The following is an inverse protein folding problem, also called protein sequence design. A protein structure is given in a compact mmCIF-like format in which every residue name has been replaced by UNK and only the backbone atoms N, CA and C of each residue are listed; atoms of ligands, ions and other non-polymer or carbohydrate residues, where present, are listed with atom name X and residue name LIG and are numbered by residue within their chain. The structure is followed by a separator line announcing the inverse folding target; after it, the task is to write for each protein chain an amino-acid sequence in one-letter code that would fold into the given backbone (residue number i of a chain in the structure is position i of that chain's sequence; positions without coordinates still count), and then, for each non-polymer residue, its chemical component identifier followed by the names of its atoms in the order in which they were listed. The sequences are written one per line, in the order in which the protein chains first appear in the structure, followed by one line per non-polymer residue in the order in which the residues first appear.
data_IF_541373698502
#
_entry.id   IF_541373698502
#
_cell.length_a   1.000
_cell.length_b   1.000
_cell.length_c   1.000
_cell.angle_alpha   90.00
_cell.angle_beta   90.00
_cell.angle_gamma   90.00
#
_symmetry.space_group_name_H-M   'P 1'
#
loop_
_entity.id
_entity.type
_entity.pdbx_description
1 polymer ?
#
# COMPACT_ATOMS: atom_id res chain seq x y z
N UNK A 1 -5.17 -22.75 9.43
CA UNK A 1 -3.36 -22.13 10.01
C UNK A 1 -4.11 -20.85 10.30
N UNK A 2 -3.38 -19.61 11.10
CA UNK A 2 -3.66 -18.34 11.71
C UNK A 2 -2.29 -18.16 10.91
N UNK A 3 -2.40 -16.66 10.62
CA UNK A 3 -1.21 -15.51 11.23
C UNK A 3 -0.66 -14.84 9.67
N UNK A 4 -1.33 -13.97 9.34
CA UNK A 4 -0.69 -12.92 8.38
C UNK A 4 -1.07 -11.28 8.85
N UNK A 5 -0.33 -10.87 9.86
CA UNK A 5 -0.29 -9.80 10.32
C UNK A 5 0.38 -8.61 10.27
N UNK A 6 -0.65 -8.03 9.21
CA UNK A 6 0.24 -6.73 7.93
C UNK A 6 0.53 -5.53 9.08
N UNK A 7 1.61 -5.30 8.70
CA UNK A 7 2.63 -4.29 9.07
C UNK A 7 2.09 -3.20 8.64
N UNK A 8 1.49 -2.42 9.40
CA UNK A 8 1.18 -0.99 9.17
C UNK A 8 2.88 -0.37 9.27
N UNK A 9 3.27 -0.15 8.03
CA UNK A 9 3.88 1.48 8.17
C UNK A 9 3.32 2.52 8.25
N UNK A 10 3.84 3.24 9.54
CA UNK A 10 3.43 4.52 10.11
C UNK A 10 4.47 5.03 9.59
N UNK A 11 4.40 6.10 8.52
CA UNK A 11 5.34 7.27 8.25
C UNK A 11 5.14 8.42 8.90
N UNK A 12 5.80 8.33 10.33
CA UNK A 12 6.26 9.79 11.14
C UNK A 12 6.77 10.86 10.16
N UNK A 13 5.94 11.71 10.07
CA UNK A 13 6.21 12.83 8.72
C UNK A 13 7.28 13.57 10.27
N UNK A 14 8.25 14.17 9.25
CA UNK A 14 9.03 14.85 10.39
C UNK A 14 8.81 15.91 10.80
N UNK A 15 8.17 16.09 12.54
CA UNK A 15 7.87 17.52 12.84
C UNK A 15 9.26 18.41 12.42
N UNK A 16 9.27 19.67 11.74
CA UNK A 16 10.00 20.72 11.17
C UNK A 16 10.02 21.75 12.87
N UNK A 17 10.58 21.16 13.51
CA UNK A 17 11.06 22.02 14.37
C UNK A 17 10.81 23.77 13.95
N UNK A 18 10.30 24.78 13.79
CA UNK A 18 10.85 25.65 13.53
C UNK A 18 11.13 26.93 14.66
N UNK A 19 13.00 26.69 14.75
CA UNK A 19 13.52 27.75 15.58
C UNK A 19 13.05 28.94 15.23
N UNK A 20 12.18 29.66 15.90
CA UNK A 20 12.47 30.87 15.58
C UNK A 20 13.10 31.36 16.58
N UNK A 21 14.38 31.72 15.68
CA UNK A 21 15.32 32.49 16.04
C UNK A 21 14.55 34.33 16.21
N UNK A 22 14.58 34.61 17.75
CA UNK A 22 13.90 36.19 17.83
C UNK A 22 15.67 36.81 17.79
N UNK A 23 15.78 37.65 16.78
CA UNK A 23 16.62 38.64 16.66
C UNK A 23 16.56 39.43 17.79
N UNK A 24 17.27 39.51 19.24
CA UNK A 24 17.30 40.43 20.08
C UNK A 24 18.38 41.36 20.11
N UNK A 25 17.91 42.32 19.43
CA UNK A 25 17.96 43.89 19.50
C UNK A 25 18.40 44.66 20.64
N UNK A 26 19.17 44.51 21.20
CA UNK A 26 19.82 45.28 22.52
C UNK A 26 20.22 46.39 22.20
N UNK A 27 18.87 47.44 22.31
CA UNK A 27 19.01 48.80 22.39
C UNK A 27 19.61 49.46 23.59
N UNK A 28 20.79 49.66 24.09
CA UNK A 28 21.05 50.04 25.16
C UNK A 28 21.10 51.59 25.44
N UNK A 29 19.66 51.69 26.17
CA UNK A 29 19.68 53.33 26.43
C UNK A 29 19.80 53.42 27.70
N UNK A 30 21.20 54.09 28.19
CA UNK A 30 21.19 54.54 29.34
C UNK A 30 20.35 55.95 29.65
N UNK A 31 19.87 56.21 31.28
CA UNK A 31 19.29 56.81 32.27
C UNK A 31 18.92 58.20 31.68
N UNK A 32 17.95 58.42 31.77
CA UNK A 32 17.22 59.74 32.51
C UNK A 32 16.36 59.88 33.05
N UNK A 33 16.12 60.57 34.59
CA UNK A 33 15.50 60.50 35.46
C UNK A 33 13.93 60.90 35.55
N UNK A 34 13.03 60.28 36.03
CA UNK A 34 11.54 60.80 36.36
C UNK A 34 10.96 59.88 37.65
N UNK A 35 10.44 60.85 38.20
CA UNK A 35 9.67 60.41 39.71
C UNK A 35 8.56 59.29 39.61
N UNK A 36 9.18 58.57 40.43
CA UNK A 36 8.15 57.64 41.15
C UNK A 36 6.57 57.86 40.76
N UNK A 37 6.31 57.33 39.97
CA UNK A 37 4.06 56.97 39.44
C UNK A 37 4.22 55.64 39.61
N UNK A 38 3.66 55.14 40.95
CA UNK A 38 3.67 53.47 41.13
C UNK A 38 2.49 52.73 40.32
N UNK A 39 2.05 53.62 39.45
CA UNK A 39 0.92 52.86 38.61
C UNK A 39 1.49 52.04 37.29
N UNK A 40 1.85 51.24 37.56
CA UNK A 40 2.30 50.54 35.75
C UNK A 40 1.10 49.92 35.36
N UNK A 41 0.84 50.69 34.55
CA UNK A 41 -0.24 50.74 33.17
C UNK A 41 0.03 49.18 32.92
N UNK A 42 -0.76 48.51 32.39
CA UNK A 42 -0.74 47.49 30.98
C UNK A 42 -0.49 48.59 29.81
N UNK A 43 0.50 47.97 29.51
CA UNK A 43 -0.07 48.19 27.80
C UNK A 43 -0.90 48.16 26.97
N UNK A 44 -1.69 49.27 26.93
CA UNK A 44 -2.92 49.30 26.36
C UNK A 44 -2.76 49.40 24.50
N UNK A 45 -2.18 48.09 24.10
CA UNK A 45 -2.69 48.02 22.76
C UNK A 45 -3.41 47.00 22.69
N UNK A 46 -3.99 47.23 21.19
CA UNK A 46 -4.94 46.82 21.10
C UNK A 46 -4.78 44.86 21.26
N UNK A 47 -5.52 44.20 21.65
CA UNK A 47 -5.21 42.76 21.78
C UNK A 47 -5.67 42.05 20.94
N UNK A 48 -5.82 40.88 21.13
CA UNK A 48 -6.04 39.45 20.17
C UNK A 48 -7.59 39.88 19.41
N UNK A 49 -8.49 40.54 19.73
CA UNK A 49 -9.78 40.40 19.09
C UNK A 49 -9.76 41.72 18.57
N UNK A 50 -8.90 42.97 18.37
CA UNK A 50 -9.08 43.21 17.12
C UNK A 50 -8.01 43.18 15.77
N UNK A 51 -6.70 42.11 16.27
CA UNK A 51 -6.34 41.75 15.22
C UNK A 51 -7.18 40.57 14.73
N UNK A 52 -7.98 40.03 15.28
CA UNK A 52 -8.54 38.80 14.94
C UNK A 52 -9.78 39.17 14.06
N UNK A 53 -10.36 40.47 14.09
CA UNK A 53 -11.11 41.51 13.90
C UNK A 53 -10.69 42.80 12.33
N UNK A 54 -9.62 42.81 12.19
CA UNK A 54 -8.80 43.08 11.34
C UNK A 54 -8.21 42.12 10.54
N UNK A 55 -7.90 40.96 10.61
CA UNK A 55 -7.90 39.94 9.63
C UNK A 55 -9.48 39.26 9.56
N UNK A 56 -10.26 39.26 9.95
CA UNK A 56 -11.50 38.78 9.25
C UNK A 56 -12.29 40.05 8.50
N UNK A 57 -12.26 41.17 8.51
CA UNK A 57 -12.04 42.12 7.92
C UNK A 57 -11.15 42.07 6.08
N UNK A 58 -10.35 42.08 6.58
CA UNK A 58 -9.16 41.51 5.45
C UNK A 58 -9.77 40.06 4.53
N UNK A 59 -10.27 39.38 5.59
CA UNK A 59 -10.60 38.00 4.75
C UNK A 59 -12.04 38.30 4.07
N UNK A 60 -13.26 38.88 4.76
CA UNK A 60 -14.21 38.99 3.89
C UNK A 60 -14.05 40.37 3.08
N UNK A 61 -13.14 41.17 2.64
CA UNK A 61 -12.56 42.11 1.54
C UNK A 61 -12.14 40.58 0.08
N UNK A 62 -11.31 39.79 0.73
CA UNK A 62 -10.47 39.10 -0.46
C UNK A 62 -11.66 38.55 -0.76
N UNK A 63 -13.23 37.78 0.47
CA UNK A 63 -13.86 36.85 0.14
C UNK A 63 -14.97 37.94 -1.25
N UNK A 64 -15.32 39.09 -0.77
CA UNK A 64 -15.77 40.07 -2.04
C UNK A 64 -15.14 40.18 -3.19
N UNK A 65 -13.73 40.62 -3.34
CA UNK A 65 -13.55 40.79 -4.55
C UNK A 65 -12.81 39.75 -5.36
N UNK A 66 -12.65 38.57 -4.56
CA UNK A 66 -13.03 37.21 -5.86
C UNK A 66 -13.55 36.16 -5.21
N UNK A 67 -15.16 36.62 -5.43
CA UNK A 67 -16.67 36.09 -5.23
C UNK A 67 -16.48 35.92 -6.43
N UNK A 68 -16.97 34.78 -7.02
CA UNK A 68 -17.27 34.67 -8.41
C UNK A 68 -18.71 34.96 -8.66
N UNK A 69 -18.64 35.54 -10.08
CA UNK A 69 -20.06 35.80 -10.30
C UNK A 69 -21.06 34.90 -10.34
N UNK A 70 -22.14 35.65 -10.89
CA UNK A 70 -23.25 34.49 -10.84
C UNK A 70 -22.94 33.80 -12.30
N UNK A 71 -22.59 32.84 -12.71
CA UNK A 71 -22.60 31.99 -13.75
C UNK A 71 -21.09 31.78 -14.08
N UNK A 72 -20.21 32.08 -13.20
CA UNK A 72 -18.57 31.39 -13.32
C UNK A 72 -18.39 30.70 -12.44
N UNK A 73 -17.75 29.82 -13.02
CA UNK A 73 -17.11 28.78 -11.64
C UNK A 73 -16.24 28.96 -10.82
N UNK A 74 -16.18 28.73 -9.62
CA UNK A 74 -15.38 29.38 -8.47
C UNK A 74 -13.99 28.93 -8.97
N UNK A 75 -13.00 29.72 -8.15
CA UNK A 75 -12.06 30.10 -8.85
C UNK A 75 -10.93 28.52 -8.40
N UNK A 76 -11.65 28.06 -7.22
CA UNK A 76 -10.88 26.62 -6.93
C UNK A 76 -11.39 25.40 -7.82
N UNK A 77 -13.01 25.78 -8.23
CA UNK A 77 -13.58 24.53 -9.10
C UNK A 77 -12.37 24.76 -10.31
N UNK A 78 -12.31 25.89 -10.86
CA UNK A 78 -11.50 26.09 -12.43
C UNK A 78 -10.59 25.35 -12.07
N UNK A 79 -9.26 25.67 -11.06
CA UNK A 79 -8.08 25.30 -10.97
C UNK A 79 -7.97 23.58 -10.71
N UNK A 80 -9.03 23.14 -9.91
CA UNK A 80 -9.27 21.73 -10.34
C UNK A 80 -9.59 21.35 -11.25
N UNK A 81 -10.49 21.55 -12.20
CA UNK A 81 -10.91 21.31 -13.65
C UNK A 81 -9.47 21.81 -14.42
N UNK A 82 -8.80 22.61 -14.60
CA UNK A 82 -7.82 22.31 -15.49
C UNK A 82 -6.41 21.64 -14.65
N UNK A 83 -6.43 20.64 -13.80
CA UNK A 83 -5.53 19.88 -13.26
C UNK A 83 -6.12 18.36 -13.16
N UNK A 84 -7.78 18.26 -13.57
CA UNK A 84 -8.15 17.13 -13.49
C UNK A 84 -7.88 16.43 -14.70
N UNK A 85 -7.31 15.24 -15.02
CA UNK A 85 -7.59 14.62 -16.06
C UNK A 85 -8.96 14.39 -17.10
N UNK A 86 -9.37 14.92 -18.78
CA UNK A 86 -10.38 14.81 -18.37
C UNK A 86 -11.20 13.09 -18.70
N UNK A 87 -12.19 13.16 -18.38
CA UNK A 87 -13.40 11.90 -17.85
C UNK A 87 -13.03 11.13 -18.47
N UNK A 88 -13.10 11.02 -20.23
CA UNK A 88 -12.65 9.74 -21.05
C UNK A 88 -11.52 9.31 -20.63
N UNK A 89 -10.42 10.06 -20.36
CA UNK A 89 -9.07 9.30 -20.43
C UNK A 89 -8.50 8.37 -18.97
N UNK A 90 -9.36 9.37 -18.01
CA UNK A 90 -9.74 8.07 -16.76
C UNK A 90 -10.42 6.94 -16.94
N UNK A 91 -11.25 7.14 -17.42
CA UNK A 91 -12.58 5.97 -17.91
C UNK A 91 -11.41 4.84 -18.69
N UNK A 92 -10.75 5.39 -19.71
CA UNK A 92 -10.57 4.43 -20.72
C UNK A 92 -9.07 3.60 -20.08
N UNK A 93 -8.16 4.62 -19.27
CA UNK A 93 -7.40 3.87 -17.78
C UNK A 93 -7.73 3.24 -16.86
N UNK A 94 -8.99 3.24 -16.25
CA UNK A 94 -9.39 2.44 -15.49
C UNK A 94 -9.96 1.03 -16.16
N UNK A 95 -10.72 1.39 -17.37
CA UNK A 95 -11.15 0.46 -18.42
C UNK A 95 -9.78 -0.67 -18.25
N UNK A 96 -8.92 0.10 -19.00
CA UNK A 96 -7.81 -1.30 -19.26
C UNK A 96 -6.65 -1.74 -18.22
N UNK A 97 -6.72 -0.95 -16.72
CA UNK A 97 -6.47 -1.52 -15.73
C UNK A 97 -7.34 -2.78 -15.17
N UNK A 98 -8.85 -2.51 -15.21
CA UNK A 98 -9.56 -3.87 -15.33
C UNK A 98 -9.21 -5.15 -16.24
N UNK A 99 -9.24 -4.63 -17.42
CA UNK A 99 -8.90 -5.77 -18.11
C UNK A 99 -7.66 -6.53 -17.86
N UNK A 100 -6.30 -5.87 -17.71
CA UNK A 100 -4.95 -6.13 -17.32
C UNK A 100 -5.33 -7.23 -15.84
N UNK A 101 -5.94 -6.69 -15.52
CA UNK A 101 -6.60 -7.09 -13.87
C UNK A 101 -7.34 -8.80 -13.89
N UNK A 102 -7.96 -8.78 -14.71
CA UNK A 102 -8.85 -9.91 -15.20
C UNK A 102 -7.67 -10.88 -15.98
N UNK A 103 -7.17 -10.19 -16.78
CA UNK A 103 -5.73 -11.21 -17.55
C UNK A 103 -5.13 -12.10 -16.29
N UNK A 104 -4.19 -11.56 -15.62
CA UNK A 104 -3.48 -11.77 -15.10
C UNK A 104 -4.27 -12.44 -13.72
N UNK A 105 -5.28 -12.31 -13.20
CA UNK A 105 -5.92 -13.53 -12.32
C UNK A 105 -6.49 -14.71 -12.97
N UNK A 106 -6.57 -14.80 -14.44
CA UNK A 106 -7.00 -16.21 -14.98
C UNK A 106 -5.92 -16.43 -15.21
N UNK A 107 -4.72 -15.90 -15.95
CA UNK A 107 -3.16 -16.61 -15.33
C UNK A 107 -2.41 -17.44 -14.51
N UNK A 108 -3.28 -16.59 -12.68
CA UNK A 108 -2.82 -17.17 -11.77
C UNK A 108 -3.70 -18.51 -11.77
N UNK A 109 -4.96 -18.21 -12.05
CA UNK A 109 -5.77 -19.52 -11.33
C UNK A 109 -5.70 -20.90 -12.68
N UNK A 110 -5.14 -20.56 -14.06
CA UNK A 110 -4.27 -21.41 -15.20
C UNK A 110 -3.22 -21.90 -14.08
N UNK A 111 -2.14 -21.53 -13.84
CA UNK A 111 -1.22 -22.14 -13.06
C UNK A 111 -1.41 -22.44 -11.76
N UNK A 112 -2.51 -22.21 -11.13
CA UNK A 112 -2.94 -22.59 -9.37
C UNK A 112 -3.59 -24.10 -9.65
N UNK A 113 -4.22 -23.81 -10.63
CA UNK A 113 -5.10 -25.39 -10.84
C UNK A 113 -4.72 -26.70 -11.75
N UNK A 114 -3.28 -26.10 -12.36
CA UNK A 114 -2.29 -27.07 -12.60
C UNK A 114 -1.65 -27.50 -11.74
N UNK A 115 -1.98 -29.39 -11.35
CA UNK A 115 -1.78 -30.18 -10.75
C UNK A 115 -0.64 -30.59 -11.25
N UNK A 116 0.66 -30.89 -10.30
CA UNK A 116 1.69 -31.33 -10.78
C UNK A 116 1.25 -33.35 -11.13
N UNK A 117 1.80 -34.01 -11.92
CA UNK A 117 1.66 -35.37 -12.11
C UNK A 117 2.10 -36.18 -10.82
N UNK A 118 1.31 -37.27 -10.11
CA UNK A 118 1.93 -37.58 -8.98
C UNK A 118 2.65 -38.81 -9.46
N UNK A 119 4.26 -38.75 -9.48
CA UNK A 119 5.32 -39.05 -9.75
C UNK A 119 4.96 -40.55 -8.84
N UNK A 120 4.50 -41.52 -8.64
CA UNK A 120 4.69 -42.44 -7.93
C UNK A 120 6.15 -42.94 -8.49
N UNK A 121 7.47 -42.89 -7.32
CA UNK A 121 8.67 -43.37 -7.49
C UNK A 121 8.65 -45.05 -7.56
N UNK A 122 8.64 -45.41 -8.44
CA UNK A 122 8.61 -47.08 -8.71
C UNK A 122 10.32 -47.00 -8.18
N UNK A 123 10.30 -47.70 -7.18
CA UNK A 123 11.32 -48.12 -6.08
C UNK A 123 11.74 -49.59 -7.18
N UNK A 124 12.85 -49.55 -7.02
CA UNK A 124 13.62 -51.34 -7.68
C UNK A 124 12.84 -52.20 -7.32
N UNK A 125 12.46 -53.08 -6.30
CA UNK A 125 11.77 -53.61 -6.11
C UNK A 125 10.38 -53.96 -6.59
N UNK A 126 9.54 -52.99 -7.21
CA UNK A 126 8.28 -53.02 -7.82
C UNK A 126 8.91 -53.09 -9.34
N UNK A 127 9.72 -52.57 -9.75
CA UNK A 127 10.21 -52.54 -10.96
C UNK A 127 10.74 -54.46 -11.65
N UNK A 128 11.15 -55.00 -10.93
CA UNK A 128 11.77 -56.39 -10.13
C UNK A 128 10.67 -57.40 -10.32
N UNK A 129 9.40 -57.30 -9.74
CA UNK A 129 7.52 -57.77 -9.91
C UNK A 129 7.31 -57.92 -11.38
N UNK A 130 7.66 -56.65 -12.30
CA UNK A 130 7.24 -56.90 -13.71
C UNK A 130 8.03 -57.49 -14.30
N UNK A 131 9.36 -58.05 -14.02
CA UNK A 131 10.52 -58.92 -15.23
C UNK A 131 10.18 -60.00 -14.68
N UNK A 132 10.23 -60.68 -13.02
CA UNK A 132 9.57 -61.65 -12.84
C UNK A 132 9.10 -62.86 -13.91
N UNK A 133 7.48 -62.07 -14.27
CA UNK A 133 6.67 -63.18 -15.72
C UNK A 133 7.82 -63.19 -16.84
N UNK A 134 8.67 -62.53 -17.13
CA UNK A 134 9.64 -62.83 -18.05
C UNK A 134 10.63 -64.24 -18.18
N UNK A 135 10.18 -65.05 -18.98
CA UNK A 135 10.61 -66.31 -19.58
C UNK A 135 12.08 -66.20 -19.42
N UNK A 136 12.83 -65.24 -19.57
CA UNK A 136 14.36 -64.63 -19.89
C UNK A 136 15.09 -63.85 -18.26
N UNK A 137 14.10 -63.70 -17.63
CA UNK A 137 14.54 -63.25 -16.02
C UNK A 137 13.84 -63.99 -14.91
N UNK A 138 13.80 -65.30 -15.11
CA UNK A 138 13.46 -66.14 -13.79
C UNK A 138 15.27 -66.76 -12.99
N UNK A 139 15.13 -66.38 -12.00
CA UNK A 139 16.07 -66.62 -11.05
C UNK A 139 16.06 -68.11 -11.20
N UNK A 140 17.62 -68.77 -11.47
CA UNK A 140 17.87 -70.28 -11.06
C UNK A 140 17.02 -70.16 -9.44
N UNK A 141 16.07 -71.66 -9.88
CA UNK A 141 15.99 -72.43 -8.38
C UNK A 141 14.56 -71.99 -8.38
N UNK A 142 13.47 -71.22 -8.92
CA UNK A 142 12.15 -71.22 -9.02
C UNK A 142 11.54 -71.84 -9.55
N UNK A 143 11.91 -72.09 -10.39
CA UNK A 143 10.72 -73.25 -11.44
C UNK A 143 11.23 -74.44 -11.30
N UNK A 144 10.48 -75.10 -10.75
CA UNK A 144 10.53 -76.83 -10.46
C UNK A 144 10.10 -77.25 -12.11
N UNK A 145 11.05 -78.50 -12.33
CA UNK A 145 10.81 -79.24 -13.49
C UNK A 145 9.81 -80.01 -13.30
N UNK A 146 8.49 -80.19 -13.22
CA UNK A 146 7.56 -80.94 -12.99
C UNK A 146 7.46 -82.30 -14.34
N UNK A 147 7.78 -82.18 -14.98
CA UNK A 147 8.37 -83.26 -16.18
C UNK A 147 7.32 -84.83 -15.80
N UNK A 148 8.49 -84.95 -14.48
CA UNK A 148 8.81 -86.46 -14.12
C UNK A 148 7.63 -86.66 -13.22
N UNK A 149 6.73 -85.78 -12.79
CA UNK A 149 6.10 -85.64 -12.26
C UNK A 149 4.65 -86.41 -12.69
N UNK A 150 3.87 -87.69 -12.01
CA UNK A 150 3.02 -88.31 -12.72
C UNK A 150 1.34 -88.67 -11.54
N UNK A 151 0.63 -87.94 -11.90
CA UNK A 151 -0.56 -87.69 -10.72
C UNK A 151 -0.86 -89.12 -10.96
N UNK A 152 -0.96 -89.27 -9.64
CA UNK A 152 -2.01 -90.62 -8.85
C UNK A 152 -3.43 -90.53 -8.89
N UNK A 153 -4.03 -91.11 -10.13
CA UNK A 153 -5.46 -91.17 -9.79
C UNK A 153 -5.64 -92.29 -9.10
N UNK A 154 -6.94 -91.42 -8.40
CA UNK A 154 -7.57 -92.60 -7.63
C UNK A 154 -8.35 -92.96 -8.08
#
# INVERSE_FOLDING_TARGET
MSFAAAARLSRAAPRRAALSQTRAYSDSHSHEHHEEDTTVYPKEGFGAGWRNAALAAVAVAVAYKFAPSPGEDALLTRWMAERQAPVRQDFERNLNHTFLTQEQSNERLFFAEAKRPIILPVSIPSMEMLDNGSPFNVPVGLTRDLSDVKVKHN
#
